data_IF_353459870001
#
_entry.id   IF_353459870001
#
_cell.length_a   1.000
_cell.length_b   1.000
_cell.length_c   1.000
_cell.angle_alpha   90.00
_cell.angle_beta   90.00
_cell.angle_gamma   90.00
#
_symmetry.space_group_name_H-M   'P 1'
#
loop_
_entity.id
_entity.type
_entity.pdbx_description
1 polymer ?
#
# COMPACT_ATOMS: atom_id res chain seq x y z
N UNK A 1 1.99 -25.60 12.02
CA UNK A 1 1.72 -25.34 10.30
C UNK A 1 0.51 -25.26 9.99
N UNK A 2 -0.06 -24.09 9.15
CA UNK A 2 -1.21 -23.39 8.93
C UNK A 2 -1.71 -24.38 8.04
N UNK A 3 -3.20 -25.16 8.18
CA UNK A 3 -3.43 -26.04 6.98
C UNK A 3 -3.89 -25.27 6.09
N UNK A 4 -4.19 -25.96 4.82
CA UNK A 4 -4.01 -25.43 3.39
C UNK A 4 -5.55 -24.44 3.10
N UNK A 5 -6.72 -25.06 3.64
CA UNK A 5 -7.45 -24.23 4.15
C UNK A 5 -7.71 -23.72 4.87
N UNK A 6 -6.80 -22.72 5.77
CA UNK A 6 -6.47 -21.81 6.80
C UNK A 6 -5.92 -20.57 5.82
N UNK A 7 -4.80 -20.82 4.79
CA UNK A 7 -4.07 -20.07 3.96
C UNK A 7 -5.25 -20.04 2.90
N UNK A 8 -5.97 -20.69 2.04
CA UNK A 8 -6.97 -20.37 1.62
C UNK A 8 -8.16 -19.20 1.99
N UNK A 9 -8.40 -19.30 3.40
CA UNK A 9 -9.29 -17.85 4.32
C UNK A 9 -7.77 -16.96 4.37
N UNK A 10 -6.84 -16.66 4.20
CA UNK A 10 -6.34 -15.50 4.19
C UNK A 10 -5.79 -14.65 3.47
N UNK A 11 -5.88 -15.76 2.29
CA UNK A 11 -6.11 -15.45 0.69
C UNK A 11 -7.02 -14.56 0.08
N UNK A 12 -8.33 -15.40 0.36
CA UNK A 12 -9.60 -14.63 0.14
C UNK A 12 -10.50 -13.47 0.75
N UNK A 13 -10.34 -13.42 2.16
CA UNK A 13 -10.28 -12.29 3.39
C UNK A 13 -9.56 -11.00 2.62
N UNK A 14 -8.41 -11.52 2.67
CA UNK A 14 -7.68 -10.34 2.43
C UNK A 14 -7.82 -9.50 0.67
N UNK A 15 -8.01 -10.45 -0.21
CA UNK A 15 -8.98 -10.30 -1.58
C UNK A 15 -9.80 -9.58 -0.87
N UNK A 16 -11.10 -10.05 -0.40
CA UNK A 16 -12.63 -9.18 0.16
C UNK A 16 -12.33 -7.98 1.16
N UNK A 17 -10.89 -7.69 2.13
CA UNK A 17 -10.96 -6.36 2.29
C UNK A 17 -10.11 -4.99 1.43
N UNK A 18 -9.50 -5.85 0.74
CA UNK A 18 -8.92 -5.15 -0.64
C UNK A 18 -10.06 -4.80 -1.87
N UNK A 19 -11.06 -5.22 -1.74
CA UNK A 19 -11.86 -4.42 -2.34
C UNK A 19 -12.78 -3.58 -1.91
N UNK A 20 -12.48 -3.01 -1.11
CA UNK A 20 -13.11 -1.93 -0.29
C UNK A 20 -12.29 -0.92 -0.15
N UNK A 21 -12.71 -0.16 -1.08
CA UNK A 21 -11.54 1.37 -2.04
C UNK A 21 -11.82 2.50 -0.58
N UNK A 22 -10.85 2.74 -0.06
CA UNK A 22 -10.20 4.15 0.95
C UNK A 22 -10.47 3.55 2.13
N UNK A 23 -11.44 2.53 2.67
CA UNK A 23 -12.26 2.28 3.99
C UNK A 23 -11.43 0.69 4.29
N UNK A 24 -10.47 -0.45 3.67
CA UNK A 24 -10.09 -1.29 4.05
C UNK A 24 -9.32 -1.60 5.16
N UNK A 25 -8.68 -2.09 5.93
CA UNK A 25 -8.13 -2.25 6.93
C UNK A 25 -6.72 -2.27 6.39
N UNK A 26 -5.46 -1.62 6.74
CA UNK A 26 -4.11 -1.64 6.39
C UNK A 26 -3.82 -3.27 5.92
N UNK A 27 -2.99 -3.90 4.99
CA UNK A 27 -2.38 -4.88 5.09
C UNK A 27 -1.30 -5.41 6.05
N UNK A 28 -0.79 -4.44 6.52
CA UNK A 28 -0.03 -4.99 7.77
C UNK A 28 -0.63 -5.59 8.56
N UNK A 29 -1.70 -4.94 8.94
CA UNK A 29 -2.54 -5.05 10.37
C UNK A 29 -3.27 -6.32 9.93
N UNK A 30 -3.45 -6.50 8.93
CA UNK A 30 -4.40 -7.99 8.03
C UNK A 30 -3.53 -9.24 8.55
N UNK A 31 -2.20 -8.76 7.87
CA UNK A 31 -1.32 -10.00 7.88
C UNK A 31 -0.51 -10.08 9.38
N UNK A 32 -0.86 -9.41 9.88
CA UNK A 32 -0.22 -9.45 11.48
C UNK A 32 -1.21 -9.96 12.62
N UNK A 33 -2.68 -10.11 12.11
CA UNK A 33 -4.07 -10.46 12.85
C UNK A 33 -4.13 -12.38 12.27
N UNK A 34 -3.74 -12.48 10.94
CA UNK A 34 -3.76 -13.64 10.67
C UNK A 34 -2.26 -14.43 11.18
N UNK A 35 -1.38 -14.13 11.27
CA UNK A 35 -0.40 -14.33 12.16
C UNK A 35 -0.61 -14.84 13.42
N UNK A 36 -1.33 -13.64 14.30
CA UNK A 36 -1.79 -13.91 15.54
C UNK A 36 -3.07 -14.74 15.76
N UNK A 37 -4.13 -15.29 14.71
CA UNK A 37 -5.44 -15.79 15.14
C UNK A 37 -4.58 -17.24 14.80
N UNK A 38 -4.23 -17.39 13.73
CA UNK A 38 -3.52 -18.64 13.58
C UNK A 38 -2.67 -19.54 14.08
N UNK A 39 -1.96 -18.49 15.13
CA UNK A 39 -1.07 -18.96 16.43
C UNK A 39 0.28 -19.12 15.63
N UNK A 40 0.71 -18.76 14.79
CA UNK A 40 1.86 -19.11 13.91
C UNK A 40 3.09 -18.62 14.53
N UNK A 41 4.47 -18.84 14.68
CA UNK A 41 5.25 -18.43 15.29
C UNK A 41 6.57 -19.19 14.14
N UNK A 42 6.68 -19.73 13.27
CA UNK A 42 7.51 -20.54 12.63
C UNK A 42 7.84 -19.09 11.03
N UNK A 43 8.95 -19.16 10.92
CA UNK A 43 9.11 -18.21 9.87
C UNK A 43 8.85 -18.36 8.50
N UNK A 44 8.84 -19.65 8.22
CA UNK A 44 8.12 -20.37 7.40
C UNK A 44 6.66 -19.82 6.40
N UNK A 45 5.82 -20.49 7.77
CA UNK A 45 4.24 -20.06 8.12
C UNK A 45 4.07 -18.33 8.28
N UNK A 46 4.76 -17.91 8.57
CA UNK A 46 4.55 -16.34 8.77
C UNK A 46 5.07 -15.53 7.33
N UNK A 47 5.95 -15.94 6.44
CA UNK A 47 6.18 -15.81 5.20
C UNK A 47 4.86 -15.95 4.14
N UNK A 48 4.48 -17.53 4.29
CA UNK A 48 3.39 -17.83 3.28
C UNK A 48 1.95 -16.91 3.87
N UNK A 49 1.78 -16.29 5.29
CA UNK A 49 0.65 -15.73 5.21
C UNK A 49 0.87 -14.11 5.24
N UNK A 50 1.71 -13.75 4.83
CA UNK A 50 2.61 -12.12 4.39
C UNK A 50 2.45 -12.48 2.92
N UNK A 51 3.14 -12.93 2.01
CA UNK A 51 2.88 -13.52 0.78
C UNK A 51 1.10 -13.65 0.30
N UNK A 52 0.23 -14.09 0.85
CA UNK A 52 -0.55 -14.53 0.82
C UNK A 52 -2.08 -13.09 0.69
N UNK A 53 -0.98 -12.24 1.77
CA UNK A 53 -2.35 -11.19 2.33
C UNK A 53 -1.09 -10.40 0.94
N UNK A 54 -0.46 -10.48 1.00
CA UNK A 54 -0.28 -9.21 -0.39
C UNK A 54 -0.27 -9.56 -2.07
N UNK A 55 -0.79 -11.33 -2.38
CA UNK A 55 -1.63 -11.66 -3.21
C UNK A 55 -3.06 -11.15 -3.23
N UNK A 56 -3.78 -12.01 -2.11
CA UNK A 56 -5.15 -10.81 -1.98
C UNK A 56 -4.91 -9.27 -2.03
N UNK A 57 -4.74 -8.64 -1.31
CA UNK A 57 -4.42 -7.59 -1.97
C UNK A 57 -4.27 -6.29 -3.41
N UNK A 58 -2.97 -7.30 -3.57
CA UNK A 58 -3.22 -6.97 -5.31
C UNK A 58 -3.39 -7.55 -6.06
N UNK A 59 -4.44 -8.94 -6.30
CA UNK A 59 -5.01 -8.75 -6.61
C UNK A 59 -6.53 -7.86 -6.96
N UNK A 60 -6.92 -7.79 -5.94
CA UNK A 60 -8.07 -6.58 -5.76
C UNK A 60 -7.77 -5.31 -5.83
N UNK A 61 -6.72 -4.66 -5.81
CA UNK A 61 -6.32 -3.21 -6.26
C UNK A 61 -6.21 -3.72 -8.22
N UNK A 62 -5.79 -4.58 -8.88
CA UNK A 62 -5.29 -4.76 -9.82
C UNK A 62 -7.39 -4.92 -10.33
N UNK A 63 -8.22 -5.34 -10.17
CA UNK A 63 -9.81 -5.07 -9.91
C UNK A 63 -9.77 -3.47 -10.16
N UNK A 64 -9.65 -2.90 -9.00
CA UNK A 64 -10.12 -0.91 -9.24
C UNK A 64 -9.26 -0.58 -10.04
N UNK A 65 -7.44 -0.94 -10.22
CA UNK A 65 -6.71 -0.87 -12.03
C UNK A 65 -7.76 -0.76 -13.01
N UNK A 66 -7.99 -2.01 -13.41
CA UNK A 66 -8.62 -1.84 -14.49
C UNK A 66 -10.33 -1.23 -14.81
N UNK A 67 -10.98 -1.27 -13.65
CA UNK A 67 -11.93 -0.44 -13.64
C UNK A 67 -11.30 0.99 -13.75
N UNK A 68 -10.89 1.55 -13.43
CA UNK A 68 -10.44 2.80 -13.64
C UNK A 68 -9.24 3.13 -15.42
N UNK A 69 -9.01 1.62 -16.08
CA UNK A 69 -8.09 2.10 -16.96
C UNK A 69 -9.49 1.90 -18.01
N UNK A 70 -10.46 1.01 -17.80
CA UNK A 70 -11.44 0.76 -18.30
C UNK A 70 -12.40 2.43 -18.81
N UNK A 71 -12.60 2.91 -17.73
CA UNK A 71 -13.47 4.28 -17.40
C UNK A 71 -12.29 5.53 -18.26
N UNK A 72 -11.47 5.52 -18.47
CA UNK A 72 -10.19 6.41 -18.82
C UNK A 72 -10.78 6.28 -20.23
N UNK A 73 -11.14 5.29 -20.99
CA UNK A 73 -11.74 5.02 -22.46
C UNK A 73 -12.91 5.90 -22.78
N UNK A 74 -13.58 6.60 -21.75
CA UNK A 74 -15.17 7.50 -21.64
C UNK A 74 -14.65 8.81 -20.85
N UNK A 75 -13.14 8.96 -21.19
CA UNK A 75 -13.05 10.78 -20.66
C UNK A 75 -12.78 11.61 -21.88
N UNK A 76 -13.25 12.93 -21.38
CA UNK A 76 -13.52 13.95 -23.11
C UNK A 76 -11.99 14.17 -23.13
N UNK A 77 -12.02 14.05 -24.42
CA UNK A 77 -10.52 14.45 -25.15
C UNK A 77 -9.81 15.79 -24.40
N UNK A 78 -10.29 16.36 -23.67
CA UNK A 78 -9.58 17.58 -23.33
C UNK A 78 -8.87 17.19 -21.87
N UNK A 79 -9.80 16.09 -21.10
CA UNK A 79 -9.02 15.18 -19.87
C UNK A 79 -7.64 14.80 -19.85
N UNK A 80 -8.52 13.49 -21.20
CA UNK A 80 -7.35 12.99 -21.92
C UNK A 80 -5.89 13.37 -22.14
N UNK A 81 -6.11 14.52 -23.45
CA UNK A 81 -4.81 15.14 -23.74
C UNK A 81 -3.74 15.38 -22.20
N UNK A 82 -4.83 15.91 -20.73
CA UNK A 82 -3.80 16.47 -20.11
C UNK A 82 -3.40 15.05 -19.58
N UNK A 83 -3.87 13.96 -18.76
CA UNK A 83 -3.98 13.02 -18.50
C UNK A 83 -2.61 12.13 -19.52
N UNK A 84 -2.84 12.46 -20.81
CA UNK A 84 -1.27 11.74 -21.27
C UNK A 84 -0.36 12.42 -21.29
N UNK A 85 -0.04 13.81 -21.27
CA UNK A 85 1.08 14.48 -20.63
C UNK A 85 1.52 14.80 -19.14
N UNK A 86 0.97 14.19 -18.45
CA UNK A 86 1.00 14.13 -17.12
C UNK A 86 1.77 12.26 -16.86
N UNK A 87 1.27 11.50 -17.57
CA UNK A 87 1.91 10.27 -18.12
C UNK A 87 3.11 10.30 -17.99
N UNK A 88 3.76 10.82 -19.03
CA UNK A 88 4.68 10.97 -20.16
C UNK A 88 5.80 11.40 -18.62
N UNK A 89 5.79 12.59 -18.02
CA UNK A 89 5.79 13.18 -16.52
C UNK A 89 6.23 11.91 -15.80
N UNK A 90 4.92 11.52 -15.17
CA UNK A 90 5.12 10.39 -14.36
C UNK A 90 5.61 8.61 -14.48
N UNK A 91 5.63 8.36 -15.89
CA UNK A 91 6.26 7.26 -16.23
C UNK A 91 7.21 6.41 -15.67
N UNK A 92 8.41 7.28 -15.69
CA UNK A 92 9.48 6.89 -15.39
C UNK A 92 9.72 7.03 -14.06
N UNK A 93 8.84 7.37 -13.11
CA UNK A 93 8.83 7.23 -11.58
C UNK A 93 7.84 6.02 -11.57
N UNK A 94 6.34 6.05 -11.61
CA UNK A 94 5.54 5.17 -11.73
C UNK A 94 5.70 4.07 -10.63
N UNK A 95 6.27 3.36 -11.15
CA UNK A 95 7.14 2.22 -10.54
C UNK A 95 7.46 2.28 -8.83
N UNK A 96 8.31 3.06 -9.09
CA UNK A 96 8.87 3.66 -7.68
C UNK A 96 7.62 4.02 -6.73
N UNK A 97 7.13 5.27 -7.44
CA UNK A 97 5.93 5.79 -6.24
C UNK A 97 5.00 4.60 -6.11
N UNK A 98 4.65 3.55 -6.77
CA UNK A 98 3.62 2.46 -6.57
C UNK A 98 3.83 1.66 -5.64
N UNK A 99 5.08 1.35 -5.71
CA UNK A 99 6.08 0.31 -4.42
C UNK A 99 5.84 0.93 -2.98
N UNK A 100 6.34 2.24 -3.05
CA UNK A 100 6.78 2.57 -1.82
C UNK A 100 5.38 3.28 -1.34
N UNK A 101 3.89 3.48 -2.11
CA UNK A 101 2.91 3.87 -1.84
C UNK A 101 2.13 2.34 -1.29
N UNK A 102 2.33 1.07 -2.13
CA UNK A 102 1.68 -0.19 -1.46
C UNK A 102 2.79 -0.51 -0.55
N UNK A 103 4.14 -0.22 -0.06
CA UNK A 103 5.00 -0.85 0.98
C UNK A 103 4.63 -0.06 2.08
N UNK A 104 3.48 1.18 2.30
CA UNK A 104 3.53 1.99 3.64
C UNK A 104 1.83 1.26 3.86
N UNK A 105 1.20 1.33 5.46
CA UNK A 105 0.02 1.17 5.78
C UNK A 105 -1.08 2.44 5.47
N UNK A 106 -0.56 3.17 4.65
CA UNK A 106 -1.41 4.45 3.99
C UNK A 106 -2.38 4.10 2.88
N UNK A 107 -3.57 4.30 2.30
CA UNK A 107 -4.09 3.95 1.42
C UNK A 107 -3.45 4.56 0.17
N UNK A 108 -3.94 3.76 -0.66
CA UNK A 108 -2.86 3.66 -2.04
C UNK A 108 -3.72 3.97 -3.50
N UNK A 109 -5.12 4.38 -2.74
CA UNK A 109 -6.14 4.56 -4.04
C UNK A 109 -5.40 5.48 -4.94
N UNK A 110 -4.92 6.75 -3.72
CA UNK A 110 -4.42 8.38 -4.42
C UNK A 110 -3.37 8.35 -5.58
N UNK A 111 -2.94 6.91 -6.24
CA UNK A 111 -1.59 6.14 -6.67
C UNK A 111 -2.89 5.34 -7.51
N UNK A 112 -3.18 4.75 -7.27
CA UNK A 112 -3.66 3.35 -8.19
C UNK A 112 -4.35 4.22 -9.17
N UNK A 113 -5.57 4.88 -8.21
CA UNK A 113 -6.53 5.62 -9.53
C UNK A 113 -5.85 6.26 -10.79
N UNK A 114 -5.15 7.32 -10.42
CA UNK A 114 -4.74 7.49 -11.45
C UNK A 114 -3.91 6.95 -12.29
N UNK A 115 -2.68 5.89 -12.31
CA UNK A 115 -2.23 5.22 -12.50
C UNK A 115 -3.24 4.07 -13.86
N UNK A 116 -4.62 3.84 -13.16
CA UNK A 116 -5.24 3.13 -14.20
C UNK A 116 -5.54 4.63 -15.27
N UNK A 117 -6.42 5.04 -15.06
CA UNK A 117 -6.65 6.72 -15.65
C UNK A 117 -5.80 7.16 -16.86
N UNK A 118 -4.31 6.59 -16.21
CA UNK A 118 -3.09 6.62 -17.40
C UNK A 118 -3.01 5.96 -18.25
N UNK A 119 -3.67 4.72 -17.85
CA UNK A 119 -3.30 3.05 -18.89
C UNK A 119 -1.58 3.28 -18.39
N UNK A 120 -1.16 3.10 -17.13
CA UNK A 120 0.04 2.79 -17.09
C UNK A 120 -0.05 1.05 -17.31
N UNK A 121 1.37 0.26 -17.89
CA UNK A 121 1.28 -0.86 -17.60
C UNK A 121 0.73 -1.91 -16.59
N UNK A 122 -0.13 -2.99 -17.31
CA UNK A 122 -0.90 -3.50 -16.06
C UNK A 122 -0.05 -4.66 -15.41
N UNK A 123 0.72 -5.17 -16.16
CA UNK A 123 1.82 -6.17 -15.37
C UNK A 123 3.08 -5.34 -14.87
N UNK A 124 3.41 -4.15 -15.23
CA UNK A 124 4.55 -3.10 -14.03
C UNK A 124 3.68 -2.82 -12.63
N UNK A 125 2.30 -2.82 -13.30
CA UNK A 125 1.87 -1.92 -11.64
C UNK A 125 1.57 -3.44 -11.21
N UNK A 126 0.78 -4.55 -11.64
CA UNK A 126 1.09 -5.87 -10.62
C UNK A 126 1.94 -5.92 -9.86
N UNK A 127 3.15 -5.83 -10.46
CA UNK A 127 4.64 -6.17 -9.74
C UNK A 127 5.07 -5.49 -8.67
N UNK A 128 5.23 -3.68 -9.59
CA UNK A 128 5.26 -3.01 -8.44
C UNK A 128 4.37 -2.98 -7.31
N UNK A 129 2.92 -3.03 -7.33
CA UNK A 129 2.06 -2.92 -6.22
C UNK A 129 2.42 -4.50 -5.46
N UNK A 130 2.36 -5.59 -5.86
CA UNK A 130 2.72 -6.91 -5.02
C UNK A 130 3.73 -6.88 -4.27
N UNK A 131 5.04 -6.56 -4.92
CA UNK A 131 6.49 -6.36 -4.15
C UNK A 131 6.47 -5.13 -2.97
N UNK A 132 5.77 -4.20 -3.24
CA UNK A 132 5.13 -3.01 -2.19
C UNK A 132 4.41 -3.58 -0.92
N UNK A 133 3.45 -4.68 -1.10
CA UNK A 133 2.71 -5.14 -0.45
C UNK A 133 3.55 -5.99 0.43
N UNK A 134 3.99 -7.11 -0.21
CA UNK A 134 4.65 -8.27 0.03
C UNK A 134 5.79 -7.46 0.79
N UNK A 135 6.63 -6.42 1.02
CA UNK A 135 7.39 -6.30 2.21
C UNK A 135 6.73 -5.66 3.34
N UNK A 136 5.37 -5.02 3.51
CA UNK A 136 4.60 -4.65 4.49
C UNK A 136 3.84 -5.61 5.13
N UNK A 137 3.52 -6.51 4.40
CA UNK A 137 2.72 -8.18 4.71
C UNK A 137 3.90 -8.63 5.68
N UNK A 138 5.11 -9.11 5.14
CA UNK A 138 5.74 -10.03 5.43
C UNK A 138 6.46 -9.77 6.88
N UNK A 139 6.39 -8.08 6.62
CA UNK A 139 6.69 -7.21 8.52
C UNK A 139 5.44 -7.74 9.21
N UNK A 140 4.35 -7.47 8.95
CA UNK A 140 3.05 -7.33 9.48
C UNK A 140 2.90 -8.67 10.11
N UNK A 141 2.91 -9.45 9.33
CA UNK A 141 3.00 -11.15 9.90
C UNK A 141 3.96 -11.62 11.00
N UNK A 142 5.52 -10.98 10.52
CA UNK A 142 6.27 -11.24 12.07
C UNK A 142 6.00 -10.63 13.00
N UNK A 143 5.72 -9.29 13.10
CA UNK A 143 4.99 -8.34 14.21
C UNK A 143 3.80 -9.07 14.79
N UNK A 144 3.13 -9.89 14.37
CA UNK A 144 1.69 -10.49 15.04
C UNK A 144 2.51 -11.86 15.17
N UNK A 145 2.86 -12.37 14.86
CA UNK A 145 4.06 -14.11 15.35
C UNK A 145 5.06 -13.17 17.28
N UNK A 146 5.47 -12.10 16.85
CA UNK A 146 6.16 -11.71 17.95
C UNK A 146 5.31 -11.52 18.87
N UNK A 147 4.57 -10.44 18.44
CA UNK A 147 3.38 -10.35 19.70
C UNK A 147 2.82 -11.41 20.34
N UNK A 148 2.62 -12.40 19.12
CA UNK A 148 2.07 -13.68 20.01
C UNK A 148 2.84 -14.70 21.62
N UNK A 149 4.22 -14.48 20.71
CA UNK A 149 5.16 -15.08 22.11
C UNK A 149 5.35 -14.57 23.03
N UNK A 150 5.64 -12.90 23.08
CA UNK A 150 5.69 -11.80 24.07
C UNK A 150 4.59 -11.56 25.02
N UNK A 151 2.98 -11.83 24.23
CA UNK A 151 2.18 -11.89 25.47
C UNK A 151 1.14 -12.73 25.68
N UNK A 152 1.40 -14.08 25.12
CA UNK A 152 0.93 -14.95 25.26
C UNK A 152 1.40 -15.42 27.07
N UNK A 153 2.04 -14.98 27.27
CA UNK A 153 2.20 -15.37 28.96
C UNK A 153 1.42 -14.63 29.72
N UNK A 154 1.04 -13.31 29.49
CA UNK A 154 0.25 -12.48 30.04
C UNK A 154 -1.35 -12.29 29.51
N UNK A 155 -1.41 -12.21 28.16
CA UNK A 155 -3.25 -12.11 28.09
C UNK A 155 -3.04 -13.67 27.68
N UNK A 156 -4.68 -13.60 28.12
CA UNK A 156 -5.36 -14.90 27.32
C UNK A 156 -5.49 -15.03 25.41
N UNK A 157 -5.46 -15.91 24.75
CA UNK A 157 -5.70 -15.48 23.41
C UNK A 157 -6.76 -14.74 22.65
N UNK A 158 -7.63 -14.84 23.43
CA UNK A 158 -8.87 -14.23 22.91
C UNK A 158 -9.08 -12.62 23.15
N UNK A 159 -8.50 -12.06 24.07
CA UNK A 159 -8.05 -10.65 24.89
C UNK A 159 -7.41 -10.01 23.86
N UNK A 160 -6.06 -11.21 23.39
CA UNK A 160 -4.83 -11.02 22.96
C UNK A 160 -5.49 -10.44 21.06
N UNK A 161 -6.81 -11.40 20.56
CA UNK A 161 -7.15 -10.80 19.16
C UNK A 161 -7.93 -10.19 19.21
N UNK A 162 -8.89 -9.97 20.37
CA UNK A 162 -10.00 -8.49 20.89
C UNK A 162 -9.33 -7.28 20.86
N UNK A 163 -7.89 -7.44 21.39
CA UNK A 163 -7.13 -6.05 21.39
C UNK A 163 -6.51 -6.02 20.28
N UNK A 164 -5.88 -6.91 19.53
CA UNK A 164 -5.38 -6.46 18.15
C UNK A 164 -6.29 -6.28 17.05
N UNK A 165 -7.78 -6.34 17.10
CA UNK A 165 -8.84 -5.80 16.04
C UNK A 165 -9.10 -4.63 16.48
N UNK A 166 -9.22 -4.21 17.59
CA UNK A 166 -10.16 -2.95 18.65
C UNK A 166 -8.31 -1.99 18.06
N UNK A 167 -7.48 -2.52 18.02
CA UNK A 167 -5.96 -1.35 17.67
C UNK A 167 -6.04 -1.59 16.26
N UNK A 168 -6.54 -2.47 15.56
CA UNK A 168 -6.25 -2.27 13.92
C UNK A 168 -7.93 -1.33 13.59
N UNK A 169 -8.86 -1.07 14.09
CA UNK A 169 -9.70 -0.41 13.49
C UNK A 169 -9.66 1.00 14.02
N UNK A 170 -9.03 1.29 15.37
CA UNK A 170 -8.78 2.32 15.63
C UNK A 170 -7.63 3.23 14.60
N UNK A 171 -6.80 2.59 14.40
CA UNK A 171 -5.39 2.70 13.69
C UNK A 171 -6.10 3.34 12.33
N UNK A 172 -6.90 2.49 11.05
CA UNK A 172 -7.91 2.49 10.30
C UNK A 172 -8.45 3.42 10.35
N UNK A 173 -9.02 3.79 11.50
CA UNK A 173 -9.99 5.39 11.39
C UNK A 173 -9.22 6.38 11.60
N UNK A 174 -7.97 6.43 12.26
CA UNK A 174 -7.12 7.49 12.59
C UNK A 174 -6.66 7.93 11.12
N UNK A 175 -6.03 6.69 10.40
CA UNK A 175 -5.48 7.02 8.81
C UNK A 175 -6.73 7.76 8.03
N UNK A 176 -7.57 7.37 7.78
CA UNK A 176 -8.76 7.76 7.41
C UNK A 176 -9.11 9.03 7.67
N UNK A 177 -8.72 9.60 8.66
CA UNK A 177 -9.23 11.26 9.11
C UNK A 177 -7.87 11.67 9.02
N UNK A 178 -6.85 11.04 8.70
CA UNK A 178 -5.58 11.96 8.28
C UNK A 178 -5.61 12.48 6.76
N UNK A 179 -6.17 13.57 6.59
CA UNK A 179 -5.87 14.00 5.13
C UNK A 179 -4.58 13.75 4.40
N UNK A 180 -4.14 12.32 3.81
CA UNK A 180 -3.22 11.80 3.31
C UNK A 180 -2.70 12.75 1.80
N UNK A 181 -3.58 13.50 1.41
CA UNK A 181 -3.38 14.26 0.31
C UNK A 181 -2.68 15.74 0.56
N UNK A 182 -3.22 16.32 1.84
CA UNK A 182 -2.40 17.39 2.22
C UNK A 182 -0.93 17.00 2.57
N UNK A 183 -0.41 15.89 3.23
CA UNK A 183 0.43 15.40 3.63
C UNK A 183 1.62 14.93 2.79
N UNK A 184 0.69 14.57 1.75
CA UNK A 184 1.35 14.09 0.67
C UNK A 184 2.22 15.18 -0.63
N UNK A 185 1.31 16.38 -0.28
CA UNK A 185 1.29 17.63 -1.02
C UNK A 185 2.85 18.33 -0.26
N UNK A 186 2.45 18.54 1.25
CA UNK A 186 3.42 18.83 1.93
C UNK A 186 4.99 18.65 1.87
N UNK A 187 4.52 16.67 1.96
CA UNK A 187 6.34 16.01 1.40
C UNK A 187 6.79 16.87 0.07
N UNK A 188 5.75 16.55 -0.73
CA UNK A 188 6.13 17.02 -2.32
C UNK A 188 6.96 17.91 -2.42
N UNK A 189 5.99 19.73 -2.13
CA UNK A 189 6.71 20.37 -2.18
C UNK A 189 7.78 20.86 -1.07
N UNK A 190 7.79 20.04 0.02
CA UNK A 190 9.60 20.17 0.88
C UNK A 190 10.49 19.53 -0.33
N UNK A 191 10.08 18.50 -0.73
CA UNK A 191 11.21 17.74 -1.57
C UNK A 191 11.98 18.73 -2.62
N UNK A 192 10.68 19.08 -3.57
CA UNK A 192 10.73 19.85 -4.34
C UNK A 192 11.44 20.97 -4.19
N UNK A 193 10.77 21.94 -3.55
CA UNK A 193 11.54 23.45 -2.70
C UNK A 193 12.63 23.25 -2.42
N UNK A 194 13.36 21.89 -2.00
CA UNK A 194 14.72 21.85 -1.54
C UNK A 194 15.47 21.86 -2.88
N UNK A 195 15.29 21.59 -3.66
CA UNK A 195 15.92 21.77 -5.45
C UNK A 195 15.72 22.59 -6.26
N UNK A 196 15.32 23.45 -5.74
CA UNK A 196 15.16 24.78 -6.39
C UNK A 196 16.03 25.34 -5.81
N UNK A 197 16.34 25.84 -4.15
CA UNK A 197 17.31 26.34 -3.83
C UNK A 197 18.68 25.84 -3.68
N UNK A 198 18.88 24.32 -4.32
CA UNK A 198 20.78 23.57 -4.33
C UNK A 198 20.34 24.08 -5.93
N UNK A 199 19.83 24.42 -7.28
CA UNK A 199 20.47 24.59 -8.39
C UNK A 199 20.30 26.29 -8.68
N UNK A 200 19.79 27.50 -7.67
CA UNK A 200 20.28 28.75 -7.75
C UNK A 200 21.50 29.15 -7.14
N UNK A 201 22.16 27.85 -6.30
CA UNK A 201 23.56 28.27 -5.71
C UNK A 201 24.20 27.68 -6.56
N UNK A 202 24.47 27.24 -8.06
CA UNK A 202 25.43 26.81 -8.50
C UNK A 202 25.71 27.84 -9.95
N UNK A 203 24.90 29.02 -9.94
CA UNK A 203 25.08 29.81 -11.05
C UNK A 203 26.64 30.75 -11.12
N UNK A 204 27.16 30.63 -11.46
CA UNK A 204 28.75 31.34 -11.43
C UNK A 204 28.37 33.36 -11.80
N UNK A 205 29.09 34.09 -10.73
CA UNK A 205 28.75 35.09 -11.02
C UNK A 205 28.98 35.58 -12.46
N UNK A 206 27.72 36.43 -13.08
CA UNK A 206 28.38 36.35 -14.38
C UNK A 206 29.54 38.13 -14.25
N UNK A 207 30.96 37.70 -15.20
CA UNK A 207 31.42 38.81 -14.97
C UNK A 207 31.09 40.20 -15.95
N UNK A 208 31.26 40.93 -14.88
CA UNK A 208 30.92 42.36 -15.43
C UNK A 208 32.29 43.05 -16.31
N UNK A 209 32.20 42.95 -17.43
CA UNK A 209 33.52 43.68 -18.37
C UNK A 209 32.79 44.77 -19.35
#
# INVERSE_FOLDING_TARGET
MASIIELLVVLLSSFGFGLIPFAGPSNLFVASNFALILGETDAATLVAIGFLVAMGASLAKSVHYLITFFVSKHLSEKRRKKLDADAQKVKRWAFLLLFAAAATPIPDEPVVIPLGLMKYNPAKFFTAFFLGKLSITVVGAFLGGWTKNTFSEWLSPDLTIALSIILTIVITVILLKVDVGKLAERIAAKILGKKSDASNQQSPPESQS
#
